data_IF_837274273267
#
_entry.id   IF_837274273267
#
_cell.length_a   1.000
_cell.length_b   1.000
_cell.length_c   1.000
_cell.angle_alpha   90.00
_cell.angle_beta   90.00
_cell.angle_gamma   90.00
#
_symmetry.space_group_name_H-M   'P 1'
#
loop_
_entity.id
_entity.type
_entity.pdbx_description
1 polymer ?
#
# COMPACT_ATOMS: atom_id res chain seq x y z
N UNK A 1 -15.32 9.81 -21.61
CA UNK A 1 -16.06 10.34 -20.56
C UNK A 1 -16.90 11.82 -20.98
N UNK A 2 -18.17 11.65 -20.48
CA UNK A 2 -18.67 12.89 -20.60
C UNK A 2 -18.83 13.79 -19.49
N UNK A 3 -18.22 15.13 -19.26
CA UNK A 3 -18.50 15.84 -18.19
C UNK A 3 -19.33 16.15 -17.95
N UNK A 4 -20.41 16.32 -18.33
CA UNK A 4 -22.42 16.67 -17.74
C UNK A 4 -22.96 15.31 -17.00
N UNK A 5 -22.15 14.00 -17.90
CA UNK A 5 -23.18 12.34 -16.85
C UNK A 5 -21.74 12.00 -16.17
N UNK A 6 -20.69 12.36 -15.86
CA UNK A 6 -19.46 11.30 -15.40
C UNK A 6 -19.16 12.32 -14.01
N UNK A 7 -19.45 13.58 -14.05
CA UNK A 7 -18.80 14.40 -13.08
C UNK A 7 -19.89 15.16 -12.13
N UNK A 8 -20.25 14.55 -10.88
CA UNK A 8 -20.53 15.62 -9.86
C UNK A 8 -19.79 16.65 -8.91
N UNK A 9 -19.94 17.93 -9.19
CA UNK A 9 -19.10 19.07 -8.76
C UNK A 9 -18.17 18.36 -9.17
N UNK A 10 -16.76 18.18 -8.47
CA UNK A 10 -15.51 18.03 -9.00
C UNK A 10 -15.08 16.56 -8.76
N UNK A 11 -15.85 15.87 -8.32
CA UNK A 11 -15.70 14.57 -8.35
C UNK A 11 -16.04 13.54 -9.51
N UNK A 12 -15.39 13.22 -10.81
CA UNK A 12 -15.43 12.54 -11.26
C UNK A 12 -15.66 10.92 -11.32
N UNK A 13 -16.66 10.25 -12.02
CA UNK A 13 -17.36 8.86 -11.52
C UNK A 13 -17.09 7.99 -13.13
N UNK A 14 -17.37 6.78 -12.57
CA UNK A 14 -17.93 6.02 -14.14
C UNK A 14 -17.91 4.74 -13.79
N UNK A 15 -19.31 4.12 -14.09
CA UNK A 15 -19.32 2.25 -13.88
C UNK A 15 -19.19 1.65 -14.73
N UNK A 16 -18.50 0.80 -14.96
CA UNK A 16 -17.75 -0.09 -15.97
C UNK A 16 -18.33 -1.42 -16.16
N UNK A 17 -19.59 -2.11 -16.71
CA UNK A 17 -20.05 -3.75 -16.26
C UNK A 17 -18.79 -4.24 -16.26
N UNK A 18 -19.50 -5.22 -15.68
CA UNK A 18 -18.37 -7.11 -15.88
C UNK A 18 -17.16 -6.92 -15.34
N UNK A 19 -16.48 -5.83 -14.46
CA UNK A 19 -15.15 -5.91 -14.00
C UNK A 19 -15.76 -6.72 -12.13
N UNK A 20 -14.22 -7.17 -12.05
CA UNK A 20 -15.18 -7.93 -10.69
C UNK A 20 -13.42 -7.47 -9.89
N UNK A 21 -13.16 -7.74 -8.61
CA UNK A 21 -11.82 -7.95 -7.84
C UNK A 21 -11.35 -8.55 -8.57
N UNK A 22 -9.67 -7.79 -8.58
CA UNK A 22 -8.48 -8.26 -8.93
C UNK A 22 -7.94 -7.83 -10.35
N UNK A 23 -9.50 -6.82 -10.82
CA UNK A 23 -8.69 -6.21 -11.66
C UNK A 23 -7.73 -4.99 -11.72
N UNK A 24 -6.99 -4.36 -12.27
CA UNK A 24 -5.54 -3.76 -12.64
C UNK A 24 -6.42 -2.76 -13.12
N UNK A 25 -6.02 -1.48 -13.03
CA UNK A 25 -6.16 -0.45 -13.76
C UNK A 25 -4.97 0.95 -13.11
N UNK A 26 -5.44 2.35 -13.69
CA UNK A 26 -4.88 3.48 -13.27
C UNK A 26 -5.61 4.63 -13.99
N UNK A 27 -5.45 5.60 -13.63
CA UNK A 27 -5.87 6.71 -13.69
C UNK A 27 -4.84 7.67 -14.99
N UNK A 28 -5.36 8.43 -15.56
CA UNK A 28 -4.72 9.34 -16.39
C UNK A 28 -5.38 10.93 -16.26
N UNK A 29 -4.99 12.02 -16.17
CA UNK A 29 -5.82 13.22 -16.36
C UNK A 29 -5.05 13.87 -16.90
N UNK A 30 -6.12 14.80 -17.91
CA UNK A 30 -5.82 16.05 -19.09
C UNK A 30 -5.72 17.54 -18.32
N UNK A 31 -5.87 18.54 -18.52
CA UNK A 31 -5.71 19.57 -18.04
C UNK A 31 -4.31 20.50 -18.28
N UNK A 32 -4.26 21.56 -17.84
CA UNK A 32 -3.20 22.72 -17.84
C UNK A 32 -1.97 22.65 -17.55
N UNK A 33 -1.26 22.84 -18.61
CA UNK A 33 -0.02 22.41 -17.78
C UNK A 33 0.60 23.89 -17.85
N UNK A 34 0.74 24.27 -16.99
CA UNK A 34 1.74 25.96 -16.29
C UNK A 34 2.28 25.83 -14.95
N UNK A 35 3.63 25.41 -15.19
CA UNK A 35 4.53 25.03 -14.21
C UNK A 35 4.69 26.58 -13.47
N UNK A 36 4.66 27.66 -13.34
CA UNK A 36 4.82 28.77 -13.40
C UNK A 36 3.65 29.18 -12.00
N UNK A 37 2.53 28.34 -12.18
CA UNK A 37 1.02 28.61 -11.40
C UNK A 37 1.07 27.31 -10.93
N UNK A 38 1.74 26.28 -10.94
CA UNK A 38 1.16 25.15 -9.93
C UNK A 38 0.99 23.84 -11.21
N UNK A 39 0.15 24.19 -12.20
CA UNK A 39 -0.48 23.08 -12.98
C UNK A 39 0.49 22.38 -14.13
N UNK A 40 0.51 21.06 -13.34
CA UNK A 40 1.24 19.90 -13.92
C UNK A 40 0.66 18.49 -14.23
N UNK A 41 -0.42 18.82 -15.57
CA UNK A 41 -1.25 17.43 -16.01
C UNK A 41 -0.67 17.39 -17.24
N UNK A 42 -0.23 16.23 -17.11
CA UNK A 42 0.33 15.02 -18.22
C UNK A 42 -0.69 14.40 -18.82
N UNK A 43 -1.73 14.53 -19.77
CA UNK A 43 -2.38 13.20 -20.05
C UNK A 43 -1.68 11.96 -20.66
N UNK A 44 -0.67 12.01 -20.57
CA UNK A 44 0.44 10.68 -20.60
C UNK A 44 0.87 9.91 -19.60
N UNK A 45 0.93 10.53 -18.60
CA UNK A 45 1.36 10.25 -17.19
C UNK A 45 0.05 9.06 -16.86
N UNK A 46 0.64 7.92 -16.20
CA UNK A 46 0.33 7.16 -15.39
C UNK A 46 -0.58 7.29 -14.01
N UNK A 47 -1.26 7.30 -13.77
CA UNK A 47 -2.03 8.19 -11.91
C UNK A 47 -2.32 6.78 -11.57
N UNK A 48 -1.59 6.99 -9.82
CA UNK A 48 -2.43 5.61 -9.01
C UNK A 48 -3.43 6.86 -8.50
N UNK A 49 -4.45 5.86 -8.62
CA UNK A 49 -5.78 6.91 -7.91
C UNK A 49 -5.10 6.36 -6.01
N UNK A 50 -5.53 7.53 -5.90
CA UNK A 50 -5.10 8.00 -4.35
C UNK A 50 -5.72 7.24 -3.23
N UNK A 51 -7.47 6.72 -3.27
CA UNK A 51 -7.89 5.61 -2.93
C UNK A 51 -7.76 4.45 -3.19
N UNK A 52 -6.78 4.10 -3.69
CA UNK A 52 -6.53 2.22 -3.86
C UNK A 52 -6.42 1.66 -2.54
N UNK A 53 -6.73 0.51 -2.57
CA UNK A 53 -6.52 -0.29 -1.33
C UNK A 53 -5.61 -0.84 -1.63
N UNK A 54 -5.53 -1.84 -2.75
CA UNK A 54 -4.29 -2.26 -3.12
C UNK A 54 -3.52 -2.01 -4.49
N UNK A 55 -1.99 -1.94 -4.37
CA UNK A 55 -1.41 -2.02 -5.94
C UNK A 55 -0.50 -3.30 -6.23
N UNK A 56 -0.34 -3.53 -7.35
CA UNK A 56 0.19 -4.53 -7.76
C UNK A 56 1.40 -3.95 -8.56
N UNK A 57 2.72 -4.60 -8.55
CA UNK A 57 3.86 -4.80 -9.42
C UNK A 57 4.78 -3.73 -8.68
N UNK A 58 5.63 -3.34 -9.71
CA UNK A 58 6.77 -2.03 -9.46
C UNK A 58 6.77 -1.24 -10.33
N UNK A 59 7.11 0.04 -9.87
CA UNK A 59 7.59 1.09 -10.92
C UNK A 59 8.58 0.09 -12.20
N UNK A 60 7.91 0.49 -13.44
CA UNK A 60 8.49 0.10 -14.41
C UNK A 60 9.28 0.67 -15.18
N UNK A 61 10.48 0.44 -15.57
CA UNK A 61 11.57 1.38 -16.37
C UNK A 61 11.21 1.92 -17.57
N UNK A 62 11.70 3.56 -17.63
CA UNK A 62 11.09 4.10 -18.43
C UNK A 62 12.34 5.17 -19.44
N UNK A 63 11.74 5.07 -20.61
CA UNK A 63 12.65 5.58 -21.46
C UNK A 63 12.36 6.65 -22.41
N UNK A 64 11.15 7.58 -21.99
CA UNK A 64 10.55 8.19 -22.89
C UNK A 64 10.13 9.27 -21.91
N UNK A 65 10.64 9.35 -20.83
CA UNK A 65 10.48 10.35 -19.58
C UNK A 65 9.15 10.39 -18.92
N UNK A 66 8.25 9.13 -19.36
CA UNK A 66 6.89 8.36 -18.73
C UNK A 66 7.25 7.75 -17.31
N UNK A 67 6.92 8.69 -16.03
CA UNK A 67 6.89 7.83 -15.07
C UNK A 67 5.78 6.38 -15.04
N UNK A 68 6.11 5.31 -14.72
CA UNK A 68 5.09 4.35 -14.74
C UNK A 68 5.07 3.43 -13.97
N UNK A 69 4.07 3.88 -12.73
CA UNK A 69 3.60 3.17 -11.21
C UNK A 69 2.96 1.70 -11.46
N UNK A 70 3.10 1.35 -10.21
CA UNK A 70 2.73 -0.19 -9.90
C UNK A 70 0.90 0.27 -10.12
N UNK A 71 0.68 -0.70 -10.59
CA UNK A 71 -0.75 -0.84 -10.69
C UNK A 71 -2.20 -0.86 -9.48
N UNK A 72 -2.86 0.19 -9.52
CA UNK A 72 -3.96 -0.13 -8.57
C UNK A 72 -4.79 -1.32 -8.71
N UNK A 73 -4.94 -1.79 -7.61
CA UNK A 73 -6.07 -3.71 -7.53
C UNK A 73 -7.23 -3.45 -6.91
N UNK A 74 -8.48 -3.29 -7.55
CA UNK A 74 -10.04 -3.69 -7.45
C UNK A 74 -10.08 -4.47 -6.27
N UNK A 75 -10.46 -3.82 -4.97
CA UNK A 75 -10.44 -4.67 -4.28
C UNK A 75 -11.97 -5.19 -3.71
N UNK A 76 -12.24 -6.98 -3.22
CA UNK A 76 -13.24 -7.29 -2.62
C UNK A 76 -13.21 -6.08 -0.72
N UNK A 77 -14.27 -5.67 -0.64
CA UNK A 77 -14.37 -5.32 0.56
C UNK A 77 -14.69 -5.79 1.70
N UNK A 78 -15.11 -7.06 1.33
CA UNK A 78 -15.98 -8.16 2.77
C UNK A 78 -14.59 -9.07 2.74
N UNK A 79 -14.63 -8.65 4.16
CA UNK A 79 -13.92 -10.05 5.23
C UNK A 79 -14.60 -10.13 6.67
N UNK A 80 -14.30 -11.54 6.95
CA UNK A 80 -15.48 -12.13 7.81
C UNK A 80 -13.54 -11.72 9.39
N UNK A 81 -14.48 -10.94 10.12
CA UNK A 81 -13.56 -10.77 11.12
C UNK A 81 -14.28 -11.39 12.65
N UNK A 82 -14.99 -12.45 12.44
CA UNK A 82 -15.29 -13.27 13.63
C UNK A 82 -15.59 -12.73 14.53
N UNK A 83 -16.20 -11.81 14.43
CA UNK A 83 -16.47 -10.89 15.82
C UNK A 83 -15.25 -10.18 16.40
N UNK A 84 -14.28 -9.80 16.02
CA UNK A 84 -12.89 -9.30 16.47
C UNK A 84 -13.66 -7.44 16.97
N UNK A 85 -13.02 -7.09 18.25
CA UNK A 85 -13.17 -5.97 19.08
C UNK A 85 -12.74 -5.65 19.29
N UNK A 86 -12.08 -4.06 19.34
CA UNK A 86 -11.45 -2.94 20.00
C UNK A 86 -10.83 -3.51 21.46
N UNK A 87 -9.98 -3.47 21.96
CA UNK A 87 -9.72 -3.89 23.01
C UNK A 87 -9.89 -3.18 23.97
N UNK A 88 -9.87 -1.67 23.95
CA UNK A 88 -9.94 -0.54 24.36
C UNK A 88 -8.97 -0.42 26.09
N UNK A 89 -8.03 -0.78 25.95
CA UNK A 89 -7.07 -0.55 26.88
C UNK A 89 -6.69 1.29 27.22
N UNK A 90 -6.57 1.13 28.79
CA UNK A 90 -6.06 2.40 28.73
C UNK A 90 -4.98 2.94 28.43
N UNK A 91 -4.23 4.04 27.98
CA UNK A 91 -2.76 4.38 27.88
C UNK A 91 -2.07 4.09 29.31
N UNK A 92 -2.60 4.46 30.43
CA UNK A 92 -1.64 4.44 31.59
C UNK A 92 -1.21 2.74 31.90
N UNK A 93 -2.14 1.38 31.08
CA UNK A 93 -1.65 0.31 31.47
C UNK A 93 -1.23 -0.12 29.90
N UNK A 94 -0.51 0.88 28.97
CA UNK A 94 -0.02 0.44 27.72
C UNK A 94 1.64 0.30 27.93
N UNK A 95 2.43 -0.96 27.41
CA UNK A 95 3.20 -0.95 26.78
C UNK A 95 3.85 -1.08 25.42
N UNK A 96 4.04 -0.12 24.99
CA UNK A 96 4.49 -0.17 23.47
C UNK A 96 5.66 -0.43 23.23
N UNK A 97 5.66 -1.44 22.03
CA UNK A 97 6.68 -2.04 21.36
C UNK A 97 6.55 -1.45 19.65
N UNK A 98 7.95 -0.64 19.29
CA UNK A 98 7.78 -0.60 18.25
C UNK A 98 8.89 -1.42 17.62
N UNK A 99 7.94 -1.42 16.24
CA UNK A 99 8.58 -2.84 15.17
C UNK A 99 8.55 -2.28 13.45
N UNK A 100 9.81 -2.96 13.04
CA UNK A 100 9.94 -3.24 11.60
C UNK A 100 9.08 -4.45 10.70
N UNK A 101 8.09 -4.55 10.51
CA UNK A 101 7.64 -5.66 10.08
C UNK A 101 8.23 -6.36 9.38
N UNK A 102 8.99 -6.28 8.36
CA UNK A 102 10.39 -7.01 7.85
C UNK A 102 11.15 -7.38 8.57
N UNK A 103 11.77 -6.00 10.09
CA UNK A 103 13.33 -6.61 10.29
C UNK A 103 12.73 -7.49 11.41
N UNK A 104 11.82 -7.53 11.70
CA UNK A 104 11.06 -8.44 13.21
C UNK A 104 11.11 -9.93 12.94
N UNK A 105 10.89 -10.26 11.73
CA UNK A 105 11.05 -12.00 11.55
C UNK A 105 12.31 -12.08 9.76
N UNK A 106 12.76 -11.57 9.63
CA UNK A 106 13.95 -11.72 8.67
C UNK A 106 14.62 -12.82 8.98
N UNK A 107 15.33 -12.40 9.72
CA UNK A 107 16.34 -13.69 10.62
C UNK A 107 15.89 -15.02 10.85
N UNK A 108 16.92 -15.75 10.18
CA UNK A 108 16.73 -17.20 10.14
C UNK A 108 16.21 -17.71 11.55
N UNK A 109 16.80 -17.18 12.70
CA UNK A 109 16.44 -17.59 13.83
C UNK A 109 15.29 -17.33 14.53
N UNK A 110 14.12 -16.73 13.29
CA UNK A 110 12.77 -15.88 13.80
C UNK A 110 11.91 -17.71 13.91
N UNK A 111 12.00 -18.63 13.11
CA UNK A 111 11.52 -19.67 12.69
C UNK A 111 10.01 -19.71 12.67
N UNK A 112 9.54 -19.13 12.09
CA UNK A 112 8.15 -18.17 11.19
C UNK A 112 8.21 -18.72 9.70
N UNK A 113 7.07 -19.07 9.18
CA UNK A 113 6.77 -19.45 8.17
C UNK A 113 7.02 -18.56 6.94
N UNK A 114 6.73 -17.45 6.83
CA UNK A 114 6.64 -16.14 6.04
C UNK A 114 7.77 -15.32 6.82
N UNK A 115 8.88 -15.33 6.83
CA UNK A 115 10.16 -14.51 7.25
C UNK A 115 9.62 -12.53 6.96
N UNK A 116 9.56 -12.21 7.45
CA UNK A 116 9.39 -10.55 7.14
C UNK A 116 8.49 -10.45 6.72
N UNK A 117 7.29 -10.60 7.09
CA UNK A 117 5.35 -10.25 6.40
C UNK A 117 4.37 -10.53 7.12
N UNK A 118 3.64 -9.91 6.96
CA UNK A 118 2.38 -9.65 7.80
C UNK A 118 2.00 -10.98 8.74
N UNK A 119 2.25 -12.35 7.98
CA UNK A 119 1.72 -13.45 8.31
C UNK A 119 2.74 -13.65 9.76
N UNK A 120 4.32 -12.90 8.80
CA UNK A 120 5.55 -13.17 10.18
C UNK A 120 5.41 -13.35 11.12
N UNK A 121 4.85 -11.60 11.71
CA UNK A 121 4.12 -11.06 12.75
C UNK A 121 3.33 -11.85 13.17
N UNK A 122 2.38 -12.42 12.27
CA UNK A 122 1.14 -13.34 13.43
C UNK A 122 1.89 -14.31 13.90
N UNK A 123 2.71 -14.94 13.72
CA UNK A 123 3.42 -15.96 13.87
C UNK A 123 4.55 -16.00 15.46
N UNK A 124 4.77 -14.65 15.36
CA UNK A 124 5.35 -14.58 16.74
C UNK A 124 4.52 -13.64 18.10
N UNK A 125 2.91 -13.51 17.56
CA UNK A 125 2.07 -13.05 19.09
C UNK A 125 2.55 -13.78 19.85
N UNK A 126 2.96 -15.38 20.18
CA UNK A 126 2.96 -16.00 21.57
C UNK A 126 4.38 -15.07 22.26
N UNK A 127 5.19 -14.89 21.04
CA UNK A 127 6.52 -14.40 21.82
C UNK A 127 6.24 -12.78 22.37
N UNK A 128 5.65 -12.07 21.69
CA UNK A 128 5.05 -11.13 22.40
C UNK A 128 4.00 -10.94 23.50
N UNK A 129 3.47 -11.66 23.19
CA UNK A 129 2.60 -12.15 24.92
C UNK A 129 3.31 -12.09 25.76
N UNK A 130 4.80 -13.39 25.28
CA UNK A 130 5.38 -13.79 26.93
C UNK A 130 6.46 -12.85 27.04
N UNK A 131 6.39 -11.95 25.93
CA UNK A 131 7.38 -10.26 26.50
C UNK A 131 6.72 -9.63 27.17
N UNK A 132 5.43 -9.86 27.25
CA UNK A 132 4.39 -8.76 28.01
C UNK A 132 4.35 -7.19 27.87
N UNK A 133 4.53 -7.38 26.61
CA UNK A 133 3.51 -5.97 25.68
C UNK A 133 2.76 -6.15 25.58
N UNK A 134 1.49 -4.50 25.48
CA UNK A 134 0.27 -4.61 25.69
C UNK A 134 -0.21 -4.05 24.04
N UNK A 135 0.82 -3.11 23.07
CA UNK A 135 0.49 -3.14 21.59
C UNK A 135 1.71 -2.91 21.38
N UNK A 136 1.60 -3.05 20.06
CA UNK A 136 2.62 -2.95 19.10
C UNK A 136 2.08 -1.89 17.68
N UNK A 137 3.39 -1.08 17.89
CA UNK A 137 3.48 0.36 17.29
C UNK A 137 4.75 -0.52 15.63
N UNK A 138 3.57 -0.61 14.40
CA UNK A 138 4.87 -0.73 13.33
C UNK A 138 4.72 0.22 12.69
N UNK A 139 6.00 0.37 12.53
CA UNK A 139 6.95 1.33 11.29
C UNK A 139 5.96 1.35 10.33
N UNK A 140 6.00 2.30 9.54
CA UNK A 140 5.19 2.47 8.21
C UNK A 140 4.88 1.43 7.54
N UNK A 141 3.21 1.04 7.15
CA UNK A 141 2.66 0.33 6.21
C UNK A 141 1.88 0.78 5.36
N UNK A 142 2.16 1.93 5.47
CA UNK A 142 1.21 2.85 3.74
C UNK A 142 2.44 1.95 2.51
N UNK A 143 1.53 2.21 1.56
CA UNK A 143 2.77 1.92 -0.05
C UNK A 143 3.56 2.64 -0.18
N UNK A 144 4.83 2.05 0.10
CA UNK A 144 5.85 3.20 -0.70
C UNK A 144 6.91 2.31 -1.34
N UNK A 145 7.57 2.99 -2.50
CA UNK A 145 8.92 3.18 -3.04
C UNK A 145 9.63 2.51 -2.12
N UNK A 146 10.36 1.01 -3.30
CA UNK A 146 11.71 0.78 -2.10
C UNK A 146 12.98 1.36 -2.91
N UNK A 147 12.59 1.03 -4.53
CA UNK A 147 13.25 1.41 -5.39
C UNK A 147 12.41 3.08 -6.18
N UNK A 148 13.47 3.70 -7.00
CA UNK A 148 13.63 4.98 -7.67
C UNK A 148 12.12 4.83 -8.48
N UNK A 149 11.61 5.95 -8.77
CA UNK A 149 10.24 6.08 -9.50
C UNK A 149 10.40 5.62 -10.82
N UNK A 150 11.85 5.24 -11.51
CA UNK A 150 12.05 5.00 -12.97
C UNK A 150 12.55 3.60 -12.65
N UNK A 151 11.98 2.88 -11.48
CA UNK A 151 11.80 1.40 -11.50
C UNK A 151 14.05 0.67 -11.40
N UNK A 152 14.49 1.75 -11.52
CA UNK A 152 15.94 1.50 -11.32
C UNK A 152 16.24 0.64 -9.93
N UNK A 153 17.06 -0.25 -9.56
CA UNK A 153 17.16 -0.13 -8.34
C UNK A 153 18.33 0.43 -7.70
N UNK A 154 17.68 0.64 -6.24
CA UNK A 154 18.42 1.98 -5.64
C UNK A 154 19.98 1.28 -4.75
N UNK A 155 21.30 1.59 -4.51
CA UNK A 155 22.12 1.29 -3.35
C UNK A 155 21.13 1.00 -2.20
N UNK A 156 20.74 1.97 -2.11
CA UNK A 156 20.10 2.07 -0.83
C UNK A 156 18.63 1.79 -0.76
N UNK A 157 17.96 0.83 -0.22
CA UNK A 157 16.77 0.87 -0.81
C UNK A 157 15.98 1.46 0.48
N UNK A 158 15.10 2.02 0.25
CA UNK A 158 13.83 3.13 0.92
C UNK A 158 13.60 1.22 2.38
N UNK A 159 14.14 1.14 3.45
CA UNK A 159 13.54 0.35 4.13
C UNK A 159 12.85 0.83 5.33
N UNK A 160 12.46 1.45 5.91
CA UNK A 160 12.06 2.56 6.94
C UNK A 160 10.43 2.66 6.51
N UNK A 161 10.30 3.04 4.91
CA UNK A 161 9.09 3.42 4.32
C UNK A 161 8.15 4.78 4.99
N UNK A 162 9.18 6.04 5.44
CA UNK A 162 8.59 7.31 5.41
C UNK A 162 8.50 7.92 4.28
N UNK A 163 7.94 7.58 3.22
CA UNK A 163 7.98 8.32 2.05
C UNK A 163 6.43 7.71 1.23
N UNK A 164 5.25 7.44 1.96
CA UNK A 164 3.66 7.39 1.23
C UNK A 164 3.90 7.71 0.11
N UNK A 165 2.85 6.55 -0.78
CA UNK A 165 2.63 6.69 -1.78
C UNK A 165 0.82 6.61 -2.08
N UNK A 166 0.50 5.76 -1.72
CA UNK A 166 -0.72 5.46 -1.30
C UNK A 166 -0.98 5.40 0.03
N UNK A 167 -1.86 5.56 0.66
CA UNK A 167 -2.38 6.08 2.33
C UNK A 167 -3.43 4.95 2.71
N UNK A 168 -4.34 4.70 1.14
CA UNK A 168 -5.50 3.51 2.08
C UNK A 168 -4.48 1.97 1.27
N UNK A 169 -3.71 1.90 1.21
CA UNK A 169 -2.96 0.43 0.62
C UNK A 169 -2.26 -0.14 1.50
N UNK A 170 -1.91 -0.75 2.25
CA UNK A 170 -0.92 -1.77 2.85
C UNK A 170 0.40 -2.29 2.17
N UNK A 171 1.61 -2.28 2.29
CA UNK A 171 2.59 -1.88 1.39
C UNK A 171 2.65 -3.80 0.88
N UNK A 172 2.99 -3.75 -0.14
CA UNK A 172 3.14 -5.06 -1.05
C UNK A 172 4.06 -5.74 -0.21
N UNK A 173 5.15 -5.25 -0.12
CA UNK A 173 6.29 -5.78 0.10
C UNK A 173 6.52 -7.00 1.31
N UNK A 174 5.59 -6.31 1.71
CA UNK A 174 5.27 -6.77 3.53
C UNK A 174 4.47 -8.11 3.24
N UNK A 175 3.98 -8.23 2.13
CA UNK A 175 2.65 -9.45 2.37
C UNK A 175 3.64 -10.51 1.72
N UNK A 176 2.55 -11.95 2.57
CA UNK A 176 3.26 -12.80 2.40
C UNK A 176 3.10 -13.99 0.72
N UNK A 177 2.25 -13.42 -0.07
CA UNK A 177 2.11 -13.68 -1.32
C UNK A 177 2.71 -12.43 -2.23
N UNK A 178 2.69 -12.93 -4.05
CA UNK A 178 3.31 -12.17 -4.47
C UNK A 178 1.57 -11.52 -5.61
N UNK A 179 0.09 -12.32 -5.38
CA UNK A 179 -0.62 -12.22 -5.94
C UNK A 179 -1.13 -10.60 -5.94
N UNK A 180 -1.59 -10.18 -6.54
CA UNK A 180 -2.32 -8.60 -7.10
C UNK A 180 -3.94 -8.82 -5.78
N UNK A 181 -3.25 -7.30 -5.00
CA UNK A 181 -4.01 -7.78 -3.69
C UNK A 181 -4.10 -8.36 -2.75
N UNK A 182 -2.59 -9.25 -2.98
CA UNK A 182 -2.21 -10.09 -1.62
C UNK A 182 -1.74 -9.75 -0.17
N UNK A 183 -1.73 -7.84 -0.23
CA UNK A 183 -1.28 -7.01 1.25
C UNK A 183 -2.98 -6.87 1.53
N UNK A 184 -3.92 -7.63 1.52
CA UNK A 184 -5.23 -6.90 2.10
C UNK A 184 -6.29 -8.67 2.13
N UNK A 185 -4.93 -9.27 2.09
CA UNK A 185 -6.14 -10.83 2.16
C UNK A 185 -5.18 -11.71 3.18
#
# INVERSE_FOLDING_TARGET
FDREINRWGDIWTVFVPGLNPGQLYHFQADGPYDPSHGHRFDPNARLIDPYARALAGHYLPSHDGIVRPPKCVVMEEKFDWQGDRHLRRNLSESVIYEMHVRGFTRGRSSGVKHPGTYLGVIDKIPYLKSLGVTAVELMPVHEFPTNDCNGRKSQRPNYWGYDSMAFFSPHRGYAASREPGAQCR
#
